data_IF_810180653786
#
_entry.id   IF_810180653786
#
_cell.length_a   1.000
_cell.length_b   1.000
_cell.length_c   1.000
_cell.angle_alpha   90.00
_cell.angle_beta   90.00
_cell.angle_gamma   90.00
#
_symmetry.space_group_name_H-M   'P 1'
#
loop_
_entity.id
_entity.type
_entity.pdbx_description
1 polymer ?
#
# COMPACT_ATOMS: atom_id res chain seq x y z
N UNK A 1 -32.10 -17.72 58.57
CA UNK A 1 -31.65 -17.06 56.96
C UNK A 1 -31.42 -15.34 57.14
N UNK A 2 -30.41 -14.50 56.97
CA UNK A 2 -30.06 -13.38 57.01
C UNK A 2 -30.42 -12.92 55.84
N UNK A 3 -31.28 -12.21 55.45
CA UNK A 3 -31.33 -11.11 54.07
C UNK A 3 -30.73 -10.16 54.12
N UNK A 4 -29.33 -10.22 53.68
CA UNK A 4 -28.52 -9.11 53.23
C UNK A 4 -29.26 -8.43 52.22
N UNK A 5 -29.11 -7.33 53.09
CA UNK A 5 -30.28 -6.22 52.64
C UNK A 5 -29.12 -5.30 51.62
N UNK A 6 -29.95 -4.82 50.16
CA UNK A 6 -29.17 -4.29 49.49
C UNK A 6 -28.65 -3.03 50.39
N UNK A 7 -28.97 -2.30 50.71
CA UNK A 7 -28.54 -1.01 51.39
C UNK A 7 -27.22 -1.05 52.00
N UNK A 8 -27.34 -2.33 52.72
CA UNK A 8 -25.65 -2.60 53.27
C UNK A 8 -25.02 -3.25 52.68
N UNK A 9 -24.96 -3.62 51.49
CA UNK A 9 -24.13 -4.01 50.21
C UNK A 9 -23.45 -2.77 49.46
N UNK A 10 -24.30 -1.81 49.13
CA UNK A 10 -23.92 -0.47 48.87
C UNK A 10 -22.49 0.08 49.03
N UNK A 11 -22.12 0.26 50.30
CA UNK A 11 -20.98 0.97 50.68
C UNK A 11 -19.89 0.23 50.40
N UNK A 12 -19.97 -0.97 50.28
CA UNK A 12 -18.77 -2.35 50.26
C UNK A 12 -18.41 -2.01 48.84
N UNK A 13 -19.31 -1.90 47.71
CA UNK A 13 -19.22 -2.06 46.40
C UNK A 13 -18.56 -0.58 46.15
N UNK A 14 -18.87 0.64 46.52
CA UNK A 14 -18.44 1.67 46.23
C UNK A 14 -17.02 1.94 46.16
N UNK A 15 -16.49 1.59 47.10
CA UNK A 15 -14.57 1.69 47.05
C UNK A 15 -14.12 0.97 46.11
N UNK A 16 -14.64 -0.09 46.06
CA UNK A 16 -13.91 -1.37 44.98
C UNK A 16 -14.42 -0.68 43.38
N UNK A 17 -15.79 0.10 42.94
CA UNK A 17 -16.11 0.94 41.88
C UNK A 17 -15.30 1.65 41.88
N UNK A 18 -15.21 2.68 42.15
CA UNK A 18 -15.02 3.67 42.18
C UNK A 18 -13.27 3.58 41.88
N UNK A 19 -12.29 2.64 42.56
CA UNK A 19 -10.89 2.53 42.35
C UNK A 19 -10.69 1.84 40.69
N UNK A 20 -11.79 1.16 40.43
CA UNK A 20 -12.11 0.38 38.91
C UNK A 20 -12.23 1.68 38.07
N UNK A 21 -13.27 2.19 38.22
CA UNK A 21 -13.32 3.66 37.12
C UNK A 21 -12.60 4.63 37.14
N UNK A 22 -12.19 5.12 38.38
CA UNK A 22 -10.67 5.80 38.45
C UNK A 22 -9.38 5.37 37.96
N UNK A 23 -9.39 3.74 37.94
CA UNK A 23 -8.23 3.08 37.00
C UNK A 23 -8.67 3.11 35.57
N UNK A 24 -9.68 3.10 35.31
CA UNK A 24 -10.06 2.70 33.69
C UNK A 24 -10.00 4.37 33.49
N UNK A 25 -10.53 5.29 33.97
CA UNK A 25 -10.45 6.56 33.39
C UNK A 25 -8.79 7.11 32.93
N UNK A 26 -7.83 6.99 34.46
CA UNK A 26 -6.57 7.32 34.08
C UNK A 26 -5.83 6.47 33.09
N UNK A 27 -6.38 5.14 32.76
CA UNK A 27 -5.87 4.38 31.66
C UNK A 27 -6.36 4.42 30.12
N UNK A 28 -7.08 5.15 30.14
CA UNK A 28 -7.74 5.17 28.71
C UNK A 28 -6.86 7.14 28.49
N UNK A 29 -7.20 7.57 29.70
CA UNK A 29 -6.51 9.33 29.46
C UNK A 29 -5.21 9.02 29.14
N UNK A 30 -4.36 8.17 29.99
CA UNK A 30 -2.65 8.08 29.20
C UNK A 30 -2.87 7.29 27.63
N UNK A 31 -3.50 5.99 27.43
CA UNK A 31 -4.03 5.76 26.32
C UNK A 31 -3.88 7.08 25.04
N UNK A 32 -4.96 7.55 25.26
CA UNK A 32 -5.45 8.77 24.40
C UNK A 32 -3.93 10.05 24.14
N UNK A 33 -3.72 10.31 24.97
CA UNK A 33 -2.02 10.93 25.41
C UNK A 33 -1.09 10.26 24.92
N UNK A 34 -0.66 9.04 25.10
CA UNK A 34 0.30 8.08 24.12
C UNK A 34 -0.26 8.54 22.70
N UNK A 35 -1.07 8.04 22.42
CA UNK A 35 -1.53 8.50 20.74
C UNK A 35 -1.44 9.39 20.36
N UNK A 36 -1.98 10.49 21.12
CA UNK A 36 -1.70 11.61 20.72
C UNK A 36 0.07 12.28 20.56
N UNK A 37 0.55 11.86 21.38
CA UNK A 37 2.02 12.59 21.33
C UNK A 37 2.72 11.74 19.89
N UNK A 38 1.96 10.04 19.98
CA UNK A 38 2.52 9.35 19.04
C UNK A 38 2.16 10.15 17.27
N UNK A 39 1.29 10.51 17.02
CA UNK A 39 0.14 11.49 16.27
C UNK A 39 1.23 12.11 15.98
N UNK A 40 1.11 13.14 16.71
CA UNK A 40 2.15 14.27 16.67
C UNK A 40 4.11 14.43 16.74
N UNK A 41 4.14 13.64 17.16
CA UNK A 41 5.94 12.62 16.91
C UNK A 41 5.75 12.59 14.92
N UNK A 42 4.92 11.84 14.84
CA UNK A 42 4.47 11.48 13.16
C UNK A 42 4.92 12.22 12.10
N UNK A 43 3.37 12.93 12.38
CA UNK A 43 2.78 13.83 11.44
C UNK A 43 2.83 15.59 11.67
N UNK A 44 3.82 15.87 12.99
CA UNK A 44 4.31 17.18 13.21
C UNK A 44 5.45 17.38 13.30
N UNK A 45 5.98 16.67 14.04
CA UNK A 45 7.79 16.70 14.29
C UNK A 45 8.49 15.87 13.07
N UNK A 46 7.92 14.78 13.02
CA UNK A 46 8.34 14.55 10.97
C UNK A 46 9.87 14.21 10.71
N UNK A 47 10.30 13.72 11.65
CA UNK A 47 12.13 13.41 11.25
C UNK A 47 12.34 12.11 11.20
N UNK A 48 11.79 10.98 10.15
CA UNK A 48 11.82 9.58 9.58
C UNK A 48 13.04 9.14 9.44
N UNK A 49 13.32 8.26 8.70
CA UNK A 49 14.77 8.38 8.49
C UNK A 49 15.24 8.89 7.62
N UNK A 50 16.16 9.96 7.17
CA UNK A 50 16.75 10.64 6.23
C UNK A 50 16.99 9.60 5.40
N UNK A 51 16.26 9.43 4.16
CA UNK A 51 16.95 9.01 2.42
C UNK A 51 17.98 9.51 2.35
N UNK A 52 19.31 9.45 1.86
CA UNK A 52 20.14 9.51 1.53
C UNK A 52 20.96 8.49 0.64
N UNK A 53 21.86 8.40 -0.44
CA UNK A 53 22.97 7.72 -1.05
C UNK A 53 23.88 7.25 0.02
N UNK A 54 23.87 7.45 1.47
CA UNK A 54 24.81 7.19 2.40
C UNK A 54 24.13 5.05 3.09
N UNK A 55 22.64 5.38 2.40
CA UNK A 55 22.36 3.82 2.78
C UNK A 55 22.97 2.68 1.43
N UNK A 56 23.27 3.32 0.65
CA UNK A 56 23.42 2.81 -0.91
C UNK A 56 23.48 3.57 -1.85
N UNK A 57 24.03 3.39 -3.01
CA UNK A 57 23.99 4.44 -4.21
C UNK A 57 22.80 4.64 -4.84
N UNK A 58 22.16 3.57 -5.13
CA UNK A 58 21.11 2.94 -5.72
C UNK A 58 19.93 2.68 -5.25
N UNK A 59 18.74 3.00 -5.28
CA UNK A 59 17.21 2.97 -5.25
C UNK A 59 16.51 2.03 -6.69
N UNK A 60 16.32 1.31 -6.01
CA UNK A 60 15.42 -0.25 -7.17
C UNK A 60 13.47 0.31 -6.64
N UNK A 61 13.11 0.33 -7.79
CA UNK A 61 11.47 0.50 -7.88
C UNK A 61 11.02 0.02 -8.97
N UNK A 62 9.81 -1.03 -8.21
CA UNK A 62 9.16 -1.79 -8.82
C UNK A 62 7.63 -1.32 -9.39
N UNK A 63 7.40 -1.33 -10.62
CA UNK A 63 6.23 -0.92 -11.00
C UNK A 63 6.74 1.06 -11.66
N UNK A 64 7.95 1.07 -11.75
CA UNK A 64 8.19 2.78 -11.70
C UNK A 64 7.94 3.51 -12.69
N UNK A 65 6.94 2.93 -13.95
CA UNK A 65 6.38 3.86 -14.82
C UNK A 65 5.00 4.78 -14.98
N UNK A 66 4.37 4.72 -13.64
CA UNK A 66 3.31 5.34 -13.47
C UNK A 66 2.64 5.42 -12.42
N UNK A 67 2.14 6.09 -11.89
CA UNK A 67 1.49 6.44 -10.86
C UNK A 67 2.21 6.53 -9.20
N UNK A 68 1.81 6.16 -8.54
CA UNK A 68 2.86 6.19 -6.57
C UNK A 68 4.27 5.61 -7.38
N UNK A 69 4.72 4.38 -8.20
CA UNK A 69 5.74 3.93 -8.46
C UNK A 69 6.70 5.09 -8.74
N UNK A 70 6.50 6.03 -9.97
CA UNK A 70 6.72 6.56 -10.52
C UNK A 70 7.22 7.85 -10.36
N UNK A 71 6.44 8.11 -8.67
CA UNK A 71 6.86 9.48 -8.18
C UNK A 71 7.98 8.77 -6.70
N UNK A 72 8.07 7.90 -6.55
CA UNK A 72 9.22 7.15 -5.94
C UNK A 72 10.06 7.26 -6.36
N UNK A 73 10.01 6.80 -7.70
CA UNK A 73 11.30 7.11 -8.49
C UNK A 73 11.98 8.44 -8.79
N UNK A 74 10.95 9.67 -8.89
CA UNK A 74 11.06 11.19 -9.25
C UNK A 74 11.79 11.33 -7.68
N UNK A 75 11.66 10.68 -6.37
CA UNK A 75 11.33 11.70 -5.19
C UNK A 75 12.92 10.99 -4.49
N UNK A 76 13.44 9.67 -4.98
CA UNK A 76 14.39 9.00 -4.26
C UNK A 76 15.85 10.01 -5.61
N UNK A 77 15.12 9.65 -6.84
CA UNK A 77 16.32 10.73 -7.52
C UNK A 77 16.48 12.12 -7.08
N UNK A 78 15.45 12.89 -6.67
CA UNK A 78 15.73 14.01 -6.47
C UNK A 78 16.42 14.32 -4.59
N UNK A 79 16.41 13.00 -4.21
CA UNK A 79 17.66 13.39 -2.90
C UNK A 79 18.98 12.35 -3.25
N UNK A 80 19.18 12.21 -4.63
CA UNK A 80 20.34 12.33 -5.34
C UNK A 80 20.81 10.39 -5.11
N UNK A 81 19.67 9.14 -5.35
CA UNK A 81 20.27 8.22 -5.63
C UNK A 81 20.09 8.28 -7.52
N UNK A 82 21.28 7.27 -7.52
CA UNK A 82 21.29 6.40 -8.87
C UNK A 82 19.66 5.44 -8.70
N UNK A 83 19.02 5.41 -9.88
CA UNK A 83 17.65 4.55 -10.04
C UNK A 83 17.80 3.43 -10.96
N UNK A 84 17.44 2.41 -10.28
CA UNK A 84 16.69 1.36 -10.95
C UNK A 84 15.42 1.21 -11.13
N UNK A 85 14.76 1.23 -12.57
CA UNK A 85 13.54 1.00 -12.89
C UNK A 85 13.05 -0.47 -13.20
N UNK A 86 12.07 -1.01 -12.80
CA UNK A 86 11.51 -2.27 -13.15
C UNK A 86 10.09 -1.84 -13.28
N UNK A 87 9.84 -1.99 -14.51
CA UNK A 87 7.95 -2.22 -15.03
C UNK A 87 8.43 -3.42 -16.79
N UNK A 88 7.19 -3.39 -17.45
CA UNK A 88 6.92 -4.14 -18.25
C UNK A 88 7.51 -3.57 -19.57
N UNK A 89 7.34 -2.38 -19.84
CA UNK A 89 7.38 -1.45 -20.90
C UNK A 89 8.51 -0.93 -21.36
N UNK A 90 9.17 -1.58 -22.30
CA UNK A 90 10.86 -0.88 -22.24
C UNK A 90 10.55 0.70 -22.54
N UNK A 91 9.63 0.95 -23.49
CA UNK A 91 9.47 2.85 -24.27
C UNK A 91 9.52 3.30 -23.16
N UNK A 92 8.31 3.09 -21.90
CA UNK A 92 7.80 3.66 -20.79
C UNK A 92 9.27 3.87 -19.49
N UNK A 93 9.89 2.45 -19.30
CA UNK A 93 11.14 2.97 -18.75
C UNK A 93 11.92 3.92 -19.07
N UNK A 94 12.15 3.75 -20.76
CA UNK A 94 13.21 4.70 -20.75
C UNK A 94 12.95 5.96 -20.79
N UNK A 95 11.61 6.61 -20.94
CA UNK A 95 10.99 8.03 -21.01
C UNK A 95 10.82 8.22 -19.69
N UNK A 96 10.88 7.61 -18.55
CA UNK A 96 11.20 7.99 -16.89
C UNK A 96 13.00 8.54 -16.80
N UNK A 97 13.88 7.24 -17.28
CA UNK A 97 14.64 7.48 -17.31
C UNK A 97 15.16 8.68 -17.49
N UNK A 98 15.26 8.84 -18.62
CA UNK A 98 15.24 10.35 -19.17
C UNK A 98 15.05 11.20 -18.97
N UNK A 99 13.70 11.33 -18.26
CA UNK A 99 13.43 12.44 -17.17
C UNK A 99 14.29 12.84 -16.12
N UNK A 100 14.39 11.31 -15.44
CA UNK A 100 15.62 11.71 -14.05
C UNK A 100 16.77 12.24 -14.42
N UNK A 101 17.80 11.67 -15.40
CA UNK A 101 18.81 11.93 -16.19
C UNK A 101 18.89 13.09 -16.26
N UNK A 102 17.72 14.31 -16.95
CA UNK A 102 17.89 15.40 -17.53
C UNK A 102 17.50 16.18 -16.21
N UNK A 103 16.34 15.79 -15.30
CA UNK A 103 15.72 16.41 -14.32
C UNK A 103 17.36 16.70 -13.29
N UNK A 104 17.57 15.70 -12.67
CA UNK A 104 18.12 15.43 -11.50
C UNK A 104 19.39 15.01 -11.33
N UNK A 105 20.05 14.86 -12.68
CA UNK A 105 21.55 14.41 -13.31
C UNK A 105 21.46 13.06 -12.62
N UNK A 106 21.13 12.15 -12.36
CA UNK A 106 21.29 10.68 -11.83
C UNK A 106 21.43 9.72 -12.75
N UNK A 107 22.26 8.90 -12.21
CA UNK A 107 22.55 8.23 -13.04
C UNK A 107 21.06 6.94 -13.01
N UNK A 108 20.54 6.31 -14.67
CA UNK A 108 19.67 4.98 -14.56
C UNK A 108 20.05 3.63 -14.70
N UNK A 109 18.96 3.02 -14.38
CA UNK A 109 19.74 1.86 -15.38
C UNK A 109 17.80 1.16 -15.43
N UNK A 110 17.62 0.27 -16.57
CA UNK A 110 16.00 0.40 -16.44
C UNK A 110 16.11 -1.69 -16.92
N UNK A 111 15.23 -2.56 -16.55
CA UNK A 111 14.62 -3.30 -16.42
C UNK A 111 13.40 -4.06 -17.19
N UNK A 112 13.15 -4.38 -18.12
CA UNK A 112 11.43 -4.32 -18.68
C UNK A 112 11.44 -5.80 -18.41
N UNK A 113 10.79 -6.44 -17.14
CA UNK A 113 10.02 -7.67 -16.76
C UNK A 113 8.62 -7.73 -16.46
N UNK A 114 7.93 -8.82 -16.83
CA UNK A 114 6.41 -8.97 -16.69
C UNK A 114 6.43 -9.42 -15.28
N UNK A 115 5.99 -9.13 -14.10
CA UNK A 115 5.97 -9.85 -12.77
C UNK A 115 4.66 -11.23 -12.56
N UNK A 116 3.95 -10.64 -13.70
CA UNK A 116 3.27 -11.85 -13.96
C UNK A 116 3.47 -13.25 -14.09
N UNK A 117 5.26 -13.62 -14.55
CA UNK A 117 5.98 -14.45 -15.03
C UNK A 117 6.92 -14.65 -14.05
N UNK A 118 6.81 -16.00 -14.02
CA UNK A 118 8.32 -16.72 -12.88
C UNK A 118 9.58 -16.76 -12.97
N UNK A 119 9.67 -16.81 -14.52
CA UNK A 119 11.05 -16.56 -14.84
C UNK A 119 12.15 -15.78 -14.97
N UNK A 120 11.51 -14.38 -14.16
CA UNK A 120 11.96 -13.26 -15.00
C UNK A 120 13.61 -12.77 -13.59
N UNK A 121 13.36 -13.37 -12.39
CA UNK A 121 13.86 -13.34 -11.36
C UNK A 121 15.87 -13.74 -11.93
N UNK A 122 15.88 -14.45 -12.70
CA UNK A 122 17.59 -14.42 -13.08
C UNK A 122 17.84 -12.99 -13.98
N UNK A 123 17.04 -12.73 -14.77
CA UNK A 123 17.37 -11.29 -15.46
C UNK A 123 17.47 -10.01 -14.61
N UNK A 124 16.49 -10.30 -13.61
CA UNK A 124 16.42 -9.33 -12.74
C UNK A 124 17.55 -9.64 -11.46
N UNK A 125 17.93 -10.22 -11.00
CA UNK A 125 19.63 -10.73 -10.47
C UNK A 125 20.54 -10.28 -11.06
N UNK A 126 20.82 -10.70 -12.49
CA UNK A 126 22.05 -10.17 -13.45
C UNK A 126 21.65 -8.91 -13.37
N UNK A 127 20.67 -8.04 -13.60
CA UNK A 127 20.73 -6.99 -13.53
C UNK A 127 20.75 -5.80 -12.28
N UNK A 128 20.71 -6.23 -11.19
CA UNK A 128 21.38 -5.73 -10.26
C UNK A 128 23.24 -6.31 -9.60
N UNK A 129 23.55 -7.36 -10.14
CA UNK A 129 24.63 -7.41 -9.63
C UNK A 129 25.56 -6.70 -9.60
N UNK A 130 26.80 -6.79 -8.52
CA UNK A 130 27.58 -5.49 -8.45
C UNK A 130 26.63 -4.16 -7.80
N UNK A 131 25.48 -4.24 -8.02
CA UNK A 131 24.86 -2.21 -7.41
C UNK A 131 25.15 -2.66 -5.65
N UNK A 132 25.02 -1.46 -5.05
CA UNK A 132 24.67 -0.95 -4.31
C UNK A 132 23.80 -0.59 -3.66
N UNK A 133 22.77 -1.33 -3.44
CA UNK A 133 21.18 -0.71 -3.14
C UNK A 133 20.77 -0.68 -1.53
N UNK A 134 20.70 0.72 -1.73
CA UNK A 134 20.12 1.57 -0.39
C UNK A 134 18.80 1.06 -0.29
N UNK A 135 17.92 1.19 -0.86
CA UNK A 135 16.36 1.60 -0.94
C UNK A 135 16.00 0.80 -2.47
N UNK A 136 14.65 -0.16 -1.72
CA UNK A 136 13.60 -0.89 -2.70
C UNK A 136 12.55 -0.32 -1.92
N UNK A 137 11.63 -0.21 -3.43
CA UNK A 137 10.43 -0.04 -3.56
C UNK A 137 9.82 -1.09 -3.96
N UNK A 138 8.92 -1.51 -3.33
CA UNK A 138 8.13 -2.64 -4.10
C UNK A 138 6.42 -2.31 -4.19
N UNK A 139 6.37 -1.59 -5.34
CA UNK A 139 5.48 -0.99 -5.64
C UNK A 139 4.03 -1.77 -6.65
N UNK A 140 5.41 -2.70 -7.38
CA UNK A 140 3.78 -3.15 -8.34
C UNK A 140 3.17 -4.16 -7.65
N UNK A 141 1.86 -3.71 -8.54
CA UNK A 141 0.90 -4.35 -8.28
C UNK A 141 -0.31 -4.17 -9.25
N UNK A 142 -1.24 -5.16 -9.48
CA UNK A 142 -2.90 -5.35 -9.63
C UNK A 142 -3.72 -5.57 -8.84
N UNK A 143 -5.17 -5.00 -9.63
CA UNK A 143 -6.43 -5.44 -9.10
C UNK A 143 -6.93 -5.48 -9.67
N UNK A 144 -8.57 -6.02 -9.23
CA UNK A 144 -9.59 -6.04 -10.40
C UNK A 144 -10.07 -5.26 -11.13
N UNK A 145 -10.36 -5.21 -12.58
CA UNK A 145 -10.56 -4.63 -13.68
C UNK A 145 -12.24 -3.69 -12.56
N UNK A 146 -12.73 -4.41 -11.90
CA UNK A 146 -14.34 -3.82 -11.33
C UNK A 146 -14.54 -4.71 -10.58
N UNK A 147 -14.76 -4.38 -8.96
CA UNK A 147 -15.24 -5.45 -8.71
C UNK A 147 -16.59 -6.52 -8.61
N UNK A 148 -15.49 -7.78 -7.89
CA UNK A 148 -16.73 -9.05 -8.78
C UNK A 148 -16.68 -10.24 -7.70
N UNK A 149 -17.82 -10.93 -7.65
CA UNK A 149 -17.92 -11.79 -6.82
C UNK A 149 -16.70 -13.12 -6.92
N UNK A 150 -16.32 -14.12 -6.34
CA UNK A 150 -14.89 -14.86 -6.49
C UNK A 150 -15.15 -15.47 -7.93
N UNK A 151 -16.65 -16.64 -7.63
CA UNK A 151 -16.66 -17.88 -9.06
C UNK A 151 -17.12 -16.82 -10.40
N UNK A 152 -17.17 -15.36 -10.28
CA UNK A 152 -17.70 -14.81 -11.68
C UNK A 152 -16.72 -13.86 -11.68
N UNK A 153 -15.59 -14.09 -11.66
CA UNK A 153 -14.03 -13.50 -12.26
C UNK A 153 -14.25 -14.54 -13.10
N UNK A 154 -13.73 -13.67 -14.50
CA UNK A 154 -13.35 -13.94 -15.93
C UNK A 154 -11.97 -14.65 -15.83
N UNK A 155 -12.24 -15.76 -16.06
CA UNK A 155 -10.86 -16.74 -16.22
C UNK A 155 -10.05 -16.82 -15.12
N UNK A 156 -10.70 -17.25 -13.70
CA UNK A 156 -10.25 -17.47 -12.49
C UNK A 156 -8.61 -18.06 -12.15
N UNK A 157 -8.52 -18.91 -12.82
CA UNK A 157 -7.41 -19.45 -12.31
C UNK A 157 -5.74 -18.98 -12.75
N UNK A 158 -5.99 -18.29 -14.13
CA UNK A 158 -4.91 -17.78 -14.23
C UNK A 158 -5.54 -16.03 -13.44
N UNK A 159 -6.29 -15.50 -13.15
CA UNK A 159 -6.72 -14.32 -12.41
C UNK A 159 -5.90 -14.46 -10.97
N UNK A 160 -6.20 -15.81 -10.24
CA UNK A 160 -5.42 -15.93 -9.26
C UNK A 160 -3.82 -16.13 -9.23
N UNK A 161 -3.50 -16.59 -10.33
CA UNK A 161 -2.12 -17.32 -10.54
C UNK A 161 -1.31 -15.40 -10.73
N UNK A 162 -1.79 -14.84 -11.77
CA UNK A 162 -1.37 -13.73 -11.77
C UNK A 162 -1.23 -12.28 -10.66
N UNK A 163 -2.44 -12.65 -9.72
CA UNK A 163 -2.42 -11.67 -8.75
C UNK A 163 -1.83 -12.33 -7.76
N UNK A 164 -1.21 -13.08 -7.65
CA UNK A 164 -0.55 -13.82 -6.21
C UNK A 164 1.20 -13.45 -6.66
N UNK A 165 1.53 -13.72 -8.35
CA UNK A 165 2.99 -13.65 -9.03
C UNK A 165 2.87 -12.05 -8.89
N UNK A 166 2.06 -10.84 -9.08
CA UNK A 166 2.31 -9.59 -9.28
C UNK A 166 2.32 -9.11 -7.51
N UNK A 167 1.53 -9.41 -7.31
CA UNK A 167 1.30 -8.82 -5.94
C UNK A 167 1.89 -9.42 -4.71
N UNK A 168 2.18 -10.82 -4.72
CA UNK A 168 2.73 -11.28 -3.40
C UNK A 168 4.16 -12.44 -3.71
N UNK A 169 4.41 -13.01 -4.73
CA UNK A 169 5.66 -13.63 -5.30
C UNK A 169 6.67 -12.23 -5.65
N UNK A 170 6.38 -11.17 -6.32
CA UNK A 170 7.27 -10.06 -6.77
C UNK A 170 7.89 -9.42 -5.32
N UNK A 171 7.02 -9.44 -4.30
CA UNK A 171 7.79 -8.29 -2.75
C UNK A 171 8.75 -9.10 -2.47
N UNK A 172 8.32 -10.90 -2.48
CA UNK A 172 8.99 -11.61 -1.53
C UNK A 172 10.72 -11.94 -2.35
N UNK A 173 10.43 -11.94 -3.87
CA UNK A 173 11.70 -11.95 -4.28
C UNK A 173 12.50 -10.97 -4.64
N UNK A 174 11.80 -9.76 -4.73
CA UNK A 174 12.29 -8.92 -4.92
C UNK A 174 13.42 -8.59 -3.43
N UNK A 175 12.68 -8.98 -2.31
CA UNK A 175 13.41 -8.67 -0.84
C UNK A 175 14.33 -9.48 -0.78
N UNK A 176 14.07 -10.87 -1.38
CA UNK A 176 15.00 -12.20 -1.36
C UNK A 176 16.47 -11.72 -2.08
N UNK A 177 16.31 -10.83 -3.42
CA UNK A 177 17.61 -10.46 -3.98
C UNK A 177 18.33 -9.07 -3.43
N UNK A 178 18.02 -8.34 -2.73
CA UNK A 178 18.45 -7.43 -2.16
C UNK A 178 18.61 -7.50 -0.63
N UNK A 179 17.68 -7.84 0.22
CA UNK A 179 18.27 -7.82 1.79
C UNK A 179 19.53 -8.07 2.32
N UNK A 180 20.54 -9.20 1.39
CA UNK A 180 21.57 -9.76 1.88
C UNK A 180 22.23 -9.09 2.09
N UNK A 181 22.81 -8.04 1.01
CA UNK A 181 23.73 -7.01 0.84
C UNK A 181 23.21 -5.58 1.57
N UNK A 182 22.12 -5.47 1.86
CA UNK A 182 21.65 -4.27 3.06
C UNK A 182 22.39 -4.50 4.18
N UNK A 183 21.82 -6.24 4.70
CA UNK A 183 22.09 -6.78 5.99
C UNK A 183 23.46 -6.67 6.08
N UNK A 184 24.51 -7.25 5.17
CA UNK A 184 26.12 -7.22 5.20
C UNK A 184 26.29 -5.54 5.57
N UNK A 185 25.90 -4.55 4.65
CA UNK A 185 26.33 -3.67 5.39
C UNK A 185 25.70 -2.43 6.36
N UNK A 186 24.68 -3.32 7.20
CA UNK A 186 23.72 -3.08 8.45
C UNK A 186 22.63 -1.79 7.62
N UNK A 187 22.26 -1.91 6.83
CA UNK A 187 22.01 -0.35 5.79
C UNK A 187 21.10 -0.68 4.90
N UNK A 188 19.56 -0.36 5.11
CA UNK A 188 19.23 -0.36 4.36
C UNK A 188 16.89 -0.03 4.28
N UNK A 189 16.61 0.30 3.04
CA UNK A 189 14.93 0.58 3.41
C UNK A 189 14.46 -0.13 2.23
N UNK A 190 13.51 -1.28 2.48
CA UNK A 190 12.19 -1.69 2.26
C UNK A 190 11.01 -1.36 2.09
N UNK A 191 10.62 -0.25 1.31
CA UNK A 191 8.76 -0.47 1.63
C UNK A 191 8.56 -0.90 1.06
N UNK A 192 7.18 -1.44 1.42
CA UNK A 192 6.33 -2.61 0.99
C UNK A 192 4.98 -1.84 0.72
N UNK A 193 4.64 -1.47 -0.99
CA UNK A 193 3.29 -1.13 -1.07
C UNK A 193 2.01 -1.98 -0.94
N UNK A 194 1.46 -1.95 0.36
CA UNK A 194 0.02 -2.54 0.60
C UNK A 194 -0.64 -2.05 -0.23
N UNK A 195 -1.92 -1.71 0.96
CA UNK A 195 -2.91 -1.05 0.76
C UNK A 195 -3.89 -0.89 2.08
N UNK A 196 -4.84 -0.23 2.14
CA UNK A 196 -5.59 0.26 3.32
C UNK A 196 -6.85 -1.05 3.30
N UNK A 197 -7.18 -1.76 1.97
CA UNK A 197 -7.71 -3.09 1.76
C UNK A 197 -6.86 -4.48 2.24
N UNK A 198 -5.78 -4.28 2.77
CA UNK A 198 -5.24 -5.19 3.69
C UNK A 198 -5.42 -5.11 5.00
N UNK A 199 -5.82 -3.97 5.48
CA UNK A 199 -6.35 -3.64 7.02
C UNK A 199 -7.86 -5.00 7.19
N UNK A 200 -8.34 -5.39 6.51
CA UNK A 200 -9.51 -5.79 7.02
C UNK A 200 -10.64 -6.57 5.44
N UNK A 201 -11.39 -7.55 5.82
CA UNK A 201 -11.86 -8.28 4.66
C UNK A 201 -12.31 -7.11 3.32
N UNK A 202 -12.15 -7.35 2.01
CA UNK A 202 -12.94 -6.40 1.26
C UNK A 202 -13.72 -7.24 0.38
N UNK A 203 -15.12 -7.63 0.26
CA UNK A 203 -15.84 -8.61 -0.54
C UNK A 203 -15.80 -7.89 -1.44
N UNK A 204 -15.81 -9.03 -2.59
CA UNK A 204 -15.79 -8.50 -4.16
C UNK A 204 -14.40 -8.23 -4.90
N UNK A 205 -13.49 -7.81 -3.79
CA UNK A 205 -11.88 -7.91 -3.76
C UNK A 205 -11.17 -8.45 -3.46
N UNK A 206 -11.61 -9.62 -3.38
CA UNK A 206 -11.46 -10.75 -1.84
C UNK A 206 -9.93 -11.30 -2.15
N UNK A 207 -9.53 -11.73 -3.36
CA UNK A 207 -8.18 -11.74 -3.36
C UNK A 207 -6.81 -10.80 -3.60
N UNK A 208 -7.22 -9.72 -3.83
CA UNK A 208 -6.50 -8.94 -4.13
C UNK A 208 -6.46 -8.09 -2.40
N UNK A 209 -7.89 -7.87 -1.89
CA UNK A 209 -7.24 -7.49 -0.55
C UNK A 209 -6.64 -9.01 0.57
N UNK A 210 -6.45 -9.93 -0.10
CA UNK A 210 -5.95 -10.79 0.95
C UNK A 210 -4.65 -10.81 0.47
N UNK A 211 -4.15 -10.82 -0.84
CA UNK A 211 -2.81 -10.22 -1.13
C UNK A 211 -1.91 -9.54 -0.49
N UNK A 212 -2.95 -8.06 -0.27
CA UNK A 212 -2.37 -6.62 0.30
C UNK A 212 -2.45 -6.74 2.06
N UNK A 213 -3.59 -7.81 2.74
CA UNK A 213 -2.93 -8.18 3.74
C UNK A 213 -2.00 -9.26 3.98
N UNK A 214 -1.12 -9.94 2.90
CA UNK A 214 -0.41 -11.23 2.76
C UNK A 214 1.30 -10.17 2.80
N UNK A 215 1.33 -9.15 2.06
CA UNK A 215 1.98 -8.05 1.54
C UNK A 215 2.25 -7.17 3.25
N UNK A 216 0.99 -6.82 4.01
CA UNK A 216 1.46 -6.04 5.47
C UNK A 216 1.79 -6.99 6.68
N UNK A 217 1.25 -8.19 6.42
CA UNK A 217 2.02 -9.04 7.41
C UNK A 217 3.34 -9.41 7.19
N UNK A 218 4.00 -10.06 6.12
CA UNK A 218 5.04 -10.15 5.66
C UNK A 218 6.14 -9.49 5.92
N UNK A 219 5.83 -7.48 5.64
CA UNK A 219 6.47 -6.64 5.91
C UNK A 219 7.04 -6.18 7.36
N UNK A 220 5.88 -6.70 8.47
CA UNK A 220 5.99 -6.15 9.46
C UNK A 220 6.25 -7.19 9.99
N UNK A 221 6.13 -9.23 10.17
CA UNK A 221 7.39 -9.65 10.15
C UNK A 221 8.94 -9.13 10.12
N UNK A 222 8.99 -9.33 8.90
CA UNK A 222 10.56 -8.88 8.58
C UNK A 222 11.21 -7.51 9.13
N UNK A 223 9.83 -6.54 9.46
CA UNK A 223 11.13 -5.56 10.16
C UNK A 223 11.62 -6.14 11.56
N UNK A 224 10.66 -6.59 12.07
CA UNK A 224 11.13 -7.56 13.49
C UNK A 224 11.98 -8.00 13.33
N UNK A 225 12.57 -8.98 12.67
CA UNK A 225 13.15 -10.04 12.33
C UNK A 225 15.03 -8.79 11.60
N UNK A 226 14.61 -8.18 11.17
CA UNK A 226 15.48 -7.13 11.11
C UNK A 226 16.20 -5.98 11.14
N UNK A 227 15.25 -5.23 12.06
CA UNK A 227 15.66 -4.30 12.82
C UNK A 227 16.47 -3.66 13.24
N UNK A 228 16.98 -4.72 14.21
CA UNK A 228 18.49 -4.92 15.38
C UNK A 228 19.62 -5.09 14.26
N UNK A 229 19.35 -5.51 12.70
CA UNK A 229 20.43 -5.47 11.84
C UNK A 229 20.70 -4.12 10.92
N UNK A 230 20.12 -3.13 11.77
CA UNK A 230 19.89 -1.58 10.94
C UNK A 230 19.05 -1.91 9.68
N UNK A 231 18.28 -2.41 9.57
CA UNK A 231 17.41 -2.56 8.28
C UNK A 231 15.90 -1.57 8.41
N UNK A 232 14.96 -1.12 8.14
CA UNK A 232 13.97 -0.62 7.73
C UNK A 232 13.27 -1.30 7.16
N UNK A 233 12.16 -2.07 7.10
CA UNK A 233 11.27 -2.68 6.58
C UNK A 233 9.90 -1.69 7.26
N UNK A 234 9.35 -0.89 6.04
CA UNK A 234 8.18 -0.33 6.07
C UNK A 234 6.86 -1.05 5.32
N UNK A 235 5.52 -1.15 5.81
CA UNK A 235 4.36 -1.35 5.23
C UNK A 235 3.04 -0.42 5.07
N UNK A 236 3.46 0.03 3.53
CA UNK A 236 2.75 1.63 3.25
C UNK A 236 1.43 0.84 2.50
N UNK A 237 0.09 1.46 3.65
CA UNK A 237 -1.01 1.43 3.20
C UNK A 237 -1.99 2.27 2.59
N UNK A 238 -1.87 2.77 1.74
CA UNK A 238 -2.77 3.69 1.02
C UNK A 238 -3.81 3.40 0.94
N UNK A 239 -4.71 4.66 1.31
CA UNK A 239 -6.24 4.57 0.91
C UNK A 239 -6.35 4.81 -0.64
N UNK A 240 -7.54 5.58 -1.37
CA UNK A 240 -7.48 6.07 -2.88
C UNK A 240 -6.53 6.88 -2.75
N UNK A 241 -4.98 6.98 -3.77
CA UNK A 241 -4.92 7.60 -4.26
C UNK A 241 -5.24 8.48 -5.68
N UNK A 242 -5.15 9.14 -6.32
CA UNK A 242 -5.70 10.36 -7.55
C UNK A 242 -5.04 9.23 -8.95
N UNK A 243 -5.13 7.63 -9.10
CA UNK A 243 -3.97 7.11 -10.70
C UNK A 243 -4.90 6.90 -11.43
N UNK A 244 -4.29 5.95 -12.73
CA UNK A 244 -4.68 5.51 -13.15
C UNK A 244 -5.50 4.52 -12.81
N UNK A 245 -4.76 3.67 -11.69
CA UNK A 245 -5.64 1.84 -11.30
C UNK A 245 -6.93 2.63 -10.50
N UNK A 246 -6.82 3.58 -9.60
CA UNK A 246 -8.00 3.89 -9.02
C UNK A 246 -9.09 4.79 -10.08
N UNK A 247 -8.68 5.20 -10.89
CA UNK A 247 -9.47 5.87 -11.72
C UNK A 247 -10.03 7.14 -11.80
N UNK A 248 -9.45 7.59 -10.40
CA UNK A 248 -10.09 9.19 -9.65
C UNK A 248 -9.51 10.30 -10.68
N UNK A 249 -9.95 11.25 -11.03
CA UNK A 249 -9.14 12.19 -11.93
C UNK A 249 -9.07 13.62 -11.39
N UNK A 250 -10.05 13.64 -10.21
CA UNK A 250 -10.19 15.01 -9.73
C UNK A 250 -9.58 14.57 -8.04
N UNK A 251 -8.14 15.13 -7.40
CA UNK A 251 -7.87 15.00 -6.76
C UNK A 251 -8.78 14.98 -5.26
N UNK A 252 -8.67 15.26 -4.42
CA UNK A 252 -9.71 15.71 -2.92
C UNK A 252 -8.66 15.54 -2.11
N UNK A 253 -8.86 16.30 -0.50
CA UNK A 253 -8.21 16.06 0.83
C UNK A 253 -7.85 14.54 0.98
N UNK A 254 -9.54 13.42 0.73
CA UNK A 254 -9.11 12.03 1.17
C UNK A 254 -8.57 11.21 0.27
N UNK A 255 -8.10 11.56 -1.32
CA UNK A 255 -7.56 11.35 -2.28
C UNK A 255 -6.58 12.06 -3.05
N UNK A 256 -5.84 11.86 -2.17
CA UNK A 256 -4.28 12.75 -2.60
C UNK A 256 -3.94 12.59 -4.43
N UNK A 257 -3.10 13.45 -4.79
CA UNK A 257 -2.38 12.96 -5.97
C UNK A 257 -1.27 12.46 -5.48
N UNK A 258 -0.47 11.57 -6.44
CA UNK A 258 0.96 10.49 -6.16
C UNK A 258 2.08 11.05 -5.38
N UNK A 259 2.05 12.70 -6.31
CA UNK A 259 2.99 13.31 -5.14
C UNK A 259 2.98 13.61 -3.69
N UNK A 260 1.35 14.26 -3.68
CA UNK A 260 1.13 14.48 -2.58
C UNK A 260 1.12 13.37 -1.16
N UNK A 261 0.91 12.39 -1.65
CA UNK A 261 1.05 11.12 -1.02
C UNK A 261 2.49 10.44 -0.72
N UNK A 262 3.32 10.15 -1.68
CA UNK A 262 4.80 9.47 -1.57
C UNK A 262 5.52 11.17 -0.81
N UNK A 263 5.18 12.25 -0.94
CA UNK A 263 5.94 13.45 -0.10
C UNK A 263 5.83 13.31 1.29
N UNK A 264 4.67 12.78 1.26
CA UNK A 264 3.87 12.63 3.04
C UNK A 264 4.97 11.03 3.35
N UNK A 265 4.14 10.58 3.00
CA UNK A 265 4.45 9.23 3.47
C UNK A 265 6.26 8.86 3.72
N UNK A 266 7.09 9.08 2.65
CA UNK A 266 8.55 9.52 2.90
C UNK A 266 9.03 10.02 4.06
N UNK A 267 8.11 11.24 4.81
CA UNK A 267 8.38 11.56 5.87
C UNK A 267 8.04 10.31 7.47
N UNK A 268 7.29 9.47 7.46
CA UNK A 268 7.06 8.56 8.15
C UNK A 268 8.14 6.99 7.47
N UNK A 269 9.29 7.34 7.52
CA UNK A 269 10.18 5.86 7.68
C UNK A 269 10.95 6.48 8.84
N UNK A 270 10.53 4.74 8.88
CA UNK A 270 11.30 4.40 10.32
C UNK A 270 10.89 4.91 11.79
N UNK A 271 9.83 5.60 11.79
CA UNK A 271 8.60 5.83 12.22
C UNK A 271 7.51 4.97 12.82
N UNK A 272 7.01 4.05 12.21
CA UNK A 272 5.85 2.93 11.76
C UNK A 272 6.64 1.80 11.33
N UNK A 273 6.18 0.87 11.52
CA UNK A 273 6.45 -0.33 10.95
C UNK A 273 5.69 -0.36 9.95
N UNK A 274 4.11 -0.19 10.14
CA UNK A 274 3.01 0.35 9.26
C UNK A 274 2.19 1.37 9.28
N UNK A 275 2.44 2.01 8.26
CA UNK A 275 2.03 3.62 7.95
C UNK A 275 1.14 3.47 6.54
N UNK A 276 -0.33 4.56 6.98
CA UNK A 276 -0.96 4.82 5.71
C UNK A 276 -0.35 5.88 5.09
N UNK A 277 0.78 6.39 5.18
CA UNK A 277 1.73 7.30 4.27
C UNK A 277 1.29 8.68 4.46
N UNK A 278 0.15 9.07 4.82
CA UNK A 278 -0.77 10.10 4.75
C UNK A 278 -1.63 10.48 5.63
N UNK A 279 -1.35 11.92 6.22
CA UNK A 279 -2.12 12.47 7.52
C UNK A 279 -3.93 11.90 7.11
N UNK A 280 -4.48 12.28 6.23
CA UNK A 280 -5.70 11.91 6.42
C UNK A 280 -6.46 10.65 5.93
N UNK A 281 -5.44 9.54 5.20
CA UNK A 281 -5.34 7.98 5.36
C UNK A 281 -5.25 7.75 6.82
N UNK A 282 -4.26 7.80 7.44
CA UNK A 282 -4.09 7.77 8.88
C UNK A 282 -5.20 8.22 9.69
N UNK A 283 -6.00 8.61 9.67
CA UNK A 283 -6.91 9.10 10.24
C UNK A 283 -8.06 8.33 9.52
N UNK A 284 -8.64 7.58 8.85
CA UNK A 284 -9.33 6.64 8.07
C UNK A 284 -9.13 5.14 8.63
N UNK A 285 -7.89 5.35 8.40
CA UNK A 285 -6.95 3.81 8.97
C UNK A 285 -7.81 3.46 10.89
N UNK A 286 -7.19 4.80 11.58
CA UNK A 286 -7.69 4.42 13.01
C UNK A 286 -8.80 4.38 13.04
N UNK A 287 -9.94 5.40 12.08
CA UNK A 287 -11.41 5.24 12.57
C UNK A 287 -11.96 3.69 12.27
N UNK A 288 -11.27 3.46 10.83
CA UNK A 288 -11.59 1.82 10.68
C UNK A 288 -11.28 1.04 11.45
N UNK A 289 -10.16 0.97 12.53
CA UNK A 289 -9.80 -0.22 13.09
C UNK A 289 -9.91 0.01 14.03
N UNK A 290 -10.40 0.61 14.71
CA UNK A 290 -10.59 1.68 16.23
C UNK A 290 -11.76 1.47 16.76
N UNK A 291 -12.34 2.51 16.00
CA UNK A 291 -13.80 2.78 16.37
C UNK A 291 -15.08 2.25 15.83
N UNK A 292 -15.09 1.73 14.63
CA UNK A 292 -15.42 1.16 14.11
C UNK A 292 -15.72 -0.32 13.69
N UNK A 293 -16.59 -1.35 14.49
CA UNK A 293 -16.23 -2.73 14.43
C UNK A 293 -16.28 -3.27 13.17
N UNK A 294 -15.69 -3.95 13.01
CA UNK A 294 -14.76 -4.80 12.00
C UNK A 294 -15.96 -5.39 10.96
N UNK A 295 -17.19 -5.54 11.54
CA UNK A 295 -18.61 -6.17 10.62
C UNK A 295 -19.06 -5.10 10.29
N UNK A 296 -19.32 -3.80 10.62
CA UNK A 296 -19.49 -2.69 9.81
C UNK A 296 -19.03 -2.73 8.71
N UNK A 297 -17.04 -2.87 9.29
CA UNK A 297 -16.71 -2.11 7.76
C UNK A 297 -16.79 -3.17 6.61
N UNK A 298 -17.05 -4.51 6.88
CA UNK A 298 -16.58 -5.23 5.57
C UNK A 298 -18.17 -5.26 4.86
N UNK A 299 -19.28 -5.07 5.76
CA UNK A 299 -20.91 -4.80 5.59
C UNK A 299 -20.27 -3.38 4.54
N UNK A 300 -20.50 -2.35 4.67
CA UNK A 300 -20.50 -1.01 4.17
C UNK A 300 -19.12 -0.84 3.19
N UNK A 301 -18.33 -1.78 3.30
CA UNK A 301 -17.39 -2.08 2.03
C UNK A 301 -18.19 -3.06 0.55
N UNK A 302 -19.07 -4.19 1.30
CA UNK A 302 -19.38 -4.97 0.37
C UNK A 302 -20.81 -4.29 -0.57
N UNK A 303 -21.71 -3.57 0.37
CA UNK A 303 -22.35 -2.53 -0.38
C UNK A 303 -21.79 -1.71 -1.57
N UNK A 304 -21.03 -0.97 -0.82
CA UNK A 304 -20.00 -0.05 -1.69
C UNK A 304 -19.37 -0.74 -2.97
N UNK A 305 -18.93 -1.68 -3.11
CA UNK A 305 -18.15 -2.64 -4.22
C UNK A 305 -19.27 -2.93 -4.72
N UNK A 306 -20.63 -3.50 -4.32
CA UNK A 306 -21.92 -4.07 -5.30
C UNK A 306 -22.27 -2.82 -5.87
N UNK A 307 -22.40 -1.82 -5.63
CA UNK A 307 -23.02 -0.32 -6.19
C UNK A 307 -21.68 -0.19 -7.37
N UNK A 308 -20.62 -0.26 -7.42
CA UNK A 308 -19.67 0.10 -7.99
C UNK A 308 -19.70 -0.75 -9.30
N UNK A 309 -19.96 -2.47 -8.80
CA UNK A 309 -19.88 -3.47 -9.98
C UNK A 309 -21.41 -3.04 -10.59
N UNK A 310 -22.31 -2.94 -10.22
CA UNK A 310 -23.76 -2.58 -10.92
C UNK A 310 -23.54 -1.73 -11.79
N UNK A 311 -22.83 -0.70 -11.34
CA UNK A 311 -22.56 0.74 -11.98
C UNK A 311 -21.84 0.27 -13.23
N UNK A 312 -20.30 -0.42 -12.68
CA UNK A 312 -19.56 -0.92 -14.19
C UNK A 312 -20.27 -1.30 -15.40
N UNK A 313 -21.04 -2.80 -14.90
CA UNK A 313 -21.60 -3.62 -15.70
C UNK A 313 -22.47 -3.14 -16.55
N UNK A 314 -23.72 -2.36 -15.90
CA UNK A 314 -24.54 -1.22 -16.16
C UNK A 314 -24.10 -0.25 -17.67
N UNK A 315 -23.00 0.09 -17.39
CA UNK A 315 -21.74 1.43 -18.67
C UNK A 315 -21.27 0.39 -19.38
N UNK A 316 -21.41 -0.83 -19.01
CA UNK A 316 -20.63 -2.06 -20.11
C UNK A 316 -21.30 -2.37 -21.42
N UNK A 317 -22.57 -2.58 -21.02
CA UNK A 317 -23.72 -3.09 -21.77
C UNK A 317 -24.35 -1.69 -22.59
N UNK A 318 -24.47 -0.93 -21.72
CA UNK A 318 -24.96 0.54 -23.01
C UNK A 318 -23.98 0.72 -23.73
N UNK A 319 -22.34 0.55 -23.35
CA UNK A 319 -21.25 0.68 -24.47
C UNK A 319 -21.44 -0.27 -25.80
N UNK A 320 -21.39 -1.79 -25.72
CA UNK A 320 -21.88 -2.54 -26.20
C UNK A 320 -23.03 -2.60 -27.54
N UNK A 321 -24.14 -1.82 -26.69
CA UNK A 321 -25.62 -1.73 -27.38
C UNK A 321 -24.95 -0.51 -28.45
N UNK A 322 -24.44 0.51 -28.04
CA UNK A 322 -23.98 1.40 -28.55
C UNK A 322 -23.05 1.17 -29.71
N UNK A 323 -21.86 0.18 -30.05
CA UNK A 323 -20.89 -0.43 -30.74
C UNK A 323 -21.93 -0.98 -31.91
N UNK A 324 -22.92 -1.95 -31.59
CA UNK A 324 -23.81 -2.50 -32.14
C UNK A 324 -24.83 -1.83 -33.31
N UNK A 325 -25.28 -0.55 -32.33
CA UNK A 325 -26.09 0.06 -33.68
C UNK A 325 -25.15 1.00 -34.34
N UNK A 326 -23.92 1.68 -34.12
CA UNK A 326 -23.25 2.14 -35.47
C UNK A 326 -22.22 1.21 -36.05
N UNK A 327 -22.38 -0.13 -36.08
CA UNK A 327 -21.82 -1.00 -37.00
C UNK A 327 -22.78 -1.51 -37.85
N UNK A 328 -24.22 -1.33 -37.44
CA UNK A 328 -25.61 -1.42 -38.37
C UNK A 328 -25.64 -0.16 -39.60
N UNK A 329 -25.08 0.82 -38.87
CA UNK A 329 -25.45 2.19 -39.34
C UNK A 329 -24.36 2.07 -40.28
N UNK A 330 -22.94 1.65 -40.06
CA UNK A 330 -22.13 1.76 -41.45
C UNK A 330 -22.38 0.60 -42.57
N UNK A 331 -22.91 -0.63 -41.91
CA UNK A 331 -23.13 -1.25 -43.45
C UNK A 331 -24.41 -1.36 -44.08
N UNK A 332 -25.31 -0.33 -43.33
CA UNK A 332 -26.22 0.19 -44.55
C UNK A 332 -26.13 1.48 -44.82
N UNK A 333 -24.70 1.76 -45.15
CA UNK A 333 -24.52 2.97 -45.96
C UNK A 333 -23.55 2.61 -46.94
N UNK A 334 -23.04 1.01 -46.82
CA UNK A 334 -22.21 0.61 -47.54
C UNK A 334 -22.80 -0.27 -48.90
N UNK A 335 -23.98 -0.25 -48.51
CA UNK A 335 -24.86 -0.86 -49.68
C UNK A 335 -25.46 0.04 -50.37
#
# INVERSE_FOLDING_TARGET
MYSLNVEDMLPVAETPLFWVGAFTVASLSLWVLHRLLQGFRIWVWGNGQLLSPKLGKWAVVTGATDGIGKVYAEELARKGFAMILISRTQDKLDDVARQLETQYKVETKTIAVDFGLSDIYPKIEAGLAGLEIGVLVNNVGISYPYPEYFLHIPDLDNFITNMINVNMTSVCQMTRLVLPRMVERSKGVVLNISSASGMYPVPLLTVYSSSKAFVDFFSRGLQEEYKAKGIIVQSVLPFFVATKMTRIRKPTLDKPTPERYVAAELTTIGLQDQTNGYFPHAVMGWLTTVLVPINLVIYFGARMNRAQRTGYLKRRKLRELANQSNGKSDRLKSE
#
